data_IF_849060941421
#
_entry.id   IF_849060941421
#
_cell.length_a   1.000
_cell.length_b   1.000
_cell.length_c   1.000
_cell.angle_alpha   90.00
_cell.angle_beta   90.00
_cell.angle_gamma   90.00
#
_symmetry.space_group_name_H-M   'P 1'
#
loop_
_entity.id
_entity.type
_entity.pdbx_description
1 polymer ?
#
# COMPACT_ATOMS: atom_id res chain seq x y z
N UNK A 1 35.48 62.77 -34.01
CA UNK A 1 35.88 62.08 -32.53
C UNK A 1 34.10 61.75 -31.91
N UNK A 2 33.89 60.67 -31.84
CA UNK A 2 33.15 60.22 -31.26
C UNK A 2 33.00 60.27 -30.05
N UNK A 3 32.55 61.44 -29.07
CA UNK A 3 32.05 61.91 -27.99
C UNK A 3 30.71 60.46 -27.21
N UNK A 4 31.73 59.71 -26.92
CA UNK A 4 31.01 58.14 -25.92
C UNK A 4 30.82 58.77 -24.99
N UNK A 5 28.93 59.41 -24.31
CA UNK A 5 28.87 59.83 -23.16
C UNK A 5 29.19 58.85 -22.02
N UNK A 6 29.55 59.32 -21.20
CA UNK A 6 30.31 59.59 -19.43
C UNK A 6 29.50 58.04 -19.10
N UNK A 7 27.87 58.83 -19.31
CA UNK A 7 27.03 57.70 -18.80
C UNK A 7 27.03 56.18 -19.13
N UNK A 8 26.91 56.45 -20.42
CA UNK A 8 26.68 55.33 -21.60
C UNK A 8 27.98 54.35 -20.88
N UNK A 9 29.22 54.52 -20.71
CA UNK A 9 30.38 53.93 -19.83
C UNK A 9 30.00 53.64 -18.82
N UNK A 10 29.56 54.62 -18.09
CA UNK A 10 29.07 53.73 -16.35
C UNK A 10 28.02 52.57 -16.61
N UNK A 11 26.76 52.41 -17.70
CA UNK A 11 25.66 51.94 -17.42
C UNK A 11 26.78 49.94 -18.58
N UNK A 12 27.40 50.57 -19.28
CA UNK A 12 28.16 49.60 -19.59
C UNK A 12 28.90 48.77 -18.50
N UNK A 13 29.32 49.23 -17.71
CA UNK A 13 30.40 48.45 -16.26
C UNK A 13 29.31 47.81 -15.74
N UNK A 14 27.88 49.05 -14.93
CA UNK A 14 27.47 48.47 -14.32
C UNK A 14 26.76 46.80 -14.97
N UNK A 15 26.33 46.70 -15.95
CA UNK A 15 25.93 45.42 -17.15
C UNK A 15 26.86 44.50 -17.08
N UNK A 16 28.41 44.97 -16.73
CA UNK A 16 29.46 43.78 -16.35
C UNK A 16 29.54 43.31 -14.89
N UNK A 17 28.73 44.25 -13.89
CA UNK A 17 28.73 43.52 -12.69
C UNK A 17 27.69 42.90 -12.72
N UNK A 18 26.71 43.08 -13.25
CA UNK A 18 25.16 42.14 -13.40
C UNK A 18 24.95 40.72 -13.52
N UNK A 19 25.59 40.68 -14.72
CA UNK A 19 26.63 39.37 -15.40
C UNK A 19 27.38 38.50 -15.13
N UNK A 20 27.98 38.69 -13.57
CA UNK A 20 29.20 37.60 -13.18
C UNK A 20 27.84 36.75 -12.18
N UNK A 21 26.53 37.37 -11.84
CA UNK A 21 25.78 36.76 -10.67
C UNK A 21 24.84 35.96 -10.91
N UNK A 22 25.28 34.88 -11.67
CA UNK A 22 24.16 33.71 -11.52
C UNK A 22 24.75 32.50 -12.60
N UNK A 23 26.12 32.33 -12.12
CA UNK A 23 26.30 30.59 -12.31
C UNK A 23 26.67 30.25 -10.53
N UNK A 24 25.15 30.35 -10.32
CA UNK A 24 24.83 29.80 -9.17
C UNK A 24 25.22 27.98 -9.17
N UNK A 25 26.96 28.25 -8.55
CA UNK A 25 27.08 26.24 -8.58
C UNK A 25 25.75 25.53 -7.24
N UNK A 26 24.82 25.92 -8.10
CA UNK A 26 23.97 24.57 -7.59
C UNK A 26 24.71 23.28 -6.86
N UNK A 27 25.02 23.58 -5.37
CA UNK A 27 25.53 22.58 -5.05
C UNK A 27 24.51 21.34 -4.79
N UNK A 28 24.71 20.50 -5.55
CA UNK A 28 24.00 19.35 -6.07
C UNK A 28 23.84 18.71 -4.98
N UNK A 29 22.93 18.65 -4.17
CA UNK A 29 23.00 17.32 -2.40
C UNK A 29 21.63 17.06 -2.61
N UNK A 30 21.92 15.22 -2.32
CA UNK A 30 20.65 14.25 -2.45
C UNK A 30 19.55 14.53 -1.04
N UNK A 31 19.74 15.99 -0.37
CA UNK A 31 18.85 16.66 0.41
C UNK A 31 17.83 17.16 -0.60
N UNK A 32 18.61 17.61 -1.62
CA UNK A 32 17.58 18.27 -2.24
C UNK A 32 17.42 17.81 -3.96
N UNK A 33 17.92 16.96 -4.28
CA UNK A 33 18.20 16.30 -5.31
C UNK A 33 16.82 15.29 -4.97
N UNK A 34 16.91 14.31 -4.07
CA UNK A 34 16.14 13.03 -3.42
C UNK A 34 16.97 12.15 -3.98
N UNK A 35 16.26 10.88 -3.01
CA UNK A 35 17.15 9.86 -3.23
C UNK A 35 16.25 8.97 -4.29
N UNK A 36 16.96 8.12 -4.81
CA UNK A 36 16.43 7.44 -6.01
C UNK A 36 16.40 7.91 -7.34
N UNK A 37 16.45 9.38 -6.95
CA UNK A 37 16.53 9.99 -8.69
C UNK A 37 17.13 9.50 -9.52
N UNK A 38 16.34 10.14 -11.06
CA UNK A 38 17.16 9.64 -12.55
C UNK A 38 18.27 9.97 -12.23
N UNK A 39 19.52 9.49 -13.60
CA UNK A 39 20.60 9.68 -13.62
C UNK A 39 20.05 11.10 -14.51
N UNK A 40 21.24 12.39 -14.15
CA UNK A 40 21.20 13.40 -14.95
C UNK A 40 22.25 14.10 -15.05
N UNK A 41 23.08 13.71 -16.54
CA UNK A 41 24.25 14.06 -16.85
C UNK A 41 25.07 15.99 -16.64
N UNK A 42 23.82 16.57 -16.75
CA UNK A 42 24.34 17.90 -16.25
C UNK A 42 24.50 18.29 -14.57
N UNK A 43 24.69 17.39 -14.19
CA UNK A 43 24.62 17.22 -12.58
C UNK A 43 25.92 17.34 -12.18
N UNK A 44 26.67 17.88 -11.18
CA UNK A 44 27.86 17.83 -10.66
C UNK A 44 28.19 16.44 -9.68
N UNK A 45 26.66 16.10 -9.39
CA UNK A 45 26.92 14.76 -8.49
C UNK A 45 25.08 13.96 -8.78
N UNK A 46 25.42 12.52 -8.36
CA UNK A 46 23.69 12.34 -8.53
C UNK A 46 23.63 11.70 -7.11
N UNK A 47 21.99 10.96 -7.16
CA UNK A 47 21.47 10.81 -5.88
C UNK A 47 20.81 9.16 -6.31
N UNK A 48 20.96 8.84 -7.72
CA UNK A 48 20.53 7.34 -7.80
C UNK A 48 21.68 6.15 -7.09
N UNK A 49 20.80 5.06 -7.07
CA UNK A 49 21.42 3.85 -6.36
C UNK A 49 22.71 3.91 -7.35
N UNK A 50 23.59 3.91 -8.59
CA UNK A 50 24.27 3.56 -9.44
C UNK A 50 25.36 4.48 -9.21
N UNK A 51 25.80 5.60 -8.14
CA UNK A 51 26.09 6.51 -8.75
C UNK A 51 28.02 5.98 -7.66
N UNK A 52 27.91 5.05 -7.11
CA UNK A 52 28.92 4.59 -6.63
C UNK A 52 29.96 3.55 -7.58
N UNK A 53 28.88 3.19 -8.13
CA UNK A 53 29.88 2.39 -9.73
C UNK A 53 30.36 3.52 -10.31
N UNK A 54 29.68 4.54 -10.66
CA UNK A 54 29.96 6.03 -11.49
C UNK A 54 31.08 6.73 -10.83
N UNK A 55 30.97 6.22 -9.51
CA UNK A 55 32.20 7.43 -8.28
C UNK A 55 31.43 8.98 -8.76
N UNK A 56 30.47 9.08 -8.90
CA UNK A 56 29.73 10.34 -9.07
C UNK A 56 28.37 10.69 -7.83
N UNK A 57 28.25 10.01 -7.19
CA UNK A 57 27.52 10.25 -5.39
C UNK A 57 28.04 11.57 -5.07
N UNK A 58 27.02 12.25 -4.88
CA UNK A 58 26.38 13.66 -3.81
C UNK A 58 27.62 13.44 -2.42
N UNK A 59 28.22 14.80 -2.16
CA UNK A 59 28.38 14.06 -0.52
C UNK A 59 27.84 13.46 0.28
N UNK A 60 26.52 13.89 0.40
CA UNK A 60 25.56 13.67 1.22
C UNK A 60 24.88 12.58 0.90
N UNK A 61 25.05 11.54 -0.07
CA UNK A 61 24.38 10.59 -0.23
C UNK A 61 24.57 9.63 0.56
N UNK A 62 25.48 8.99 1.57
CA UNK A 62 25.46 8.40 2.30
C UNK A 62 24.43 8.40 3.49
N UNK A 63 24.54 9.61 4.10
CA UNK A 63 23.61 10.28 5.18
C UNK A 63 22.33 10.07 5.00
N UNK A 64 22.02 10.78 3.19
CA UNK A 64 20.60 10.77 3.10
C UNK A 64 19.71 9.92 2.76
N UNK A 65 20.80 8.84 2.12
CA UNK A 65 19.79 7.50 1.37
C UNK A 65 20.40 6.12 1.63
N UNK A 66 21.47 6.47 2.88
CA UNK A 66 21.84 4.93 3.38
C UNK A 66 20.96 4.68 4.33
N UNK A 67 19.48 4.54 4.50
CA UNK A 67 18.43 3.88 5.79
C UNK A 67 17.39 3.04 4.73
N UNK A 68 17.22 2.10 5.64
CA UNK A 68 16.16 1.43 5.34
C UNK A 68 15.30 2.45 5.34
N UNK A 69 14.46 3.12 6.09
CA UNK A 69 13.32 4.08 5.64
C UNK A 69 13.02 4.61 4.45
N UNK A 70 14.57 5.28 3.28
CA UNK A 70 14.57 5.16 2.41
C UNK A 70 14.50 3.76 1.06
N UNK A 71 15.26 3.13 1.62
CA UNK A 71 15.92 2.09 0.86
C UNK A 71 14.30 1.21 0.55
N UNK A 72 14.13 1.20 1.60
CA UNK A 72 12.94 -0.07 1.89
C UNK A 72 13.21 -1.70 2.16
N UNK A 73 12.68 -1.90 3.06
CA UNK A 73 12.88 -3.75 3.51
C UNK A 73 12.87 -4.48 2.73
N UNK A 74 13.28 -6.02 2.86
CA UNK A 74 13.06 -6.66 1.59
C UNK A 74 13.94 -6.47 0.27
N UNK A 75 14.59 -5.57 -0.13
CA UNK A 75 15.51 -5.18 -1.52
C UNK A 75 16.05 -6.16 -1.42
N UNK A 76 16.46 -6.73 -2.45
CA UNK A 76 17.84 -7.68 -3.29
C UNK A 76 18.88 -6.37 -2.91
N UNK A 77 19.94 -7.26 -3.01
CA UNK A 77 21.21 -6.81 -2.80
C UNK A 77 21.59 -6.24 -3.96
N UNK A 78 22.19 -5.04 -3.16
CA UNK A 78 22.59 -4.02 -4.63
C UNK A 78 24.22 -3.39 -4.17
N UNK A 79 24.97 -4.13 -4.77
CA UNK A 79 26.78 -3.51 -4.42
C UNK A 79 26.95 -2.29 -4.43
N UNK A 80 26.14 -1.34 -5.40
CA UNK A 80 26.83 0.08 -5.12
C UNK A 80 25.75 0.83 -3.52
N UNK A 81 25.11 -0.24 -3.11
CA UNK A 81 25.12 0.48 -1.27
C UNK A 81 25.96 0.66 -0.37
N UNK A 82 25.89 1.37 0.27
CA UNK A 82 26.86 1.02 1.72
C UNK A 82 26.29 -0.33 2.39
N UNK A 83 24.95 -0.42 2.72
CA UNK A 83 24.26 -0.93 3.45
C UNK A 83 22.89 -1.76 2.62
N UNK A 84 22.80 -2.76 3.16
CA UNK A 84 21.73 -3.27 2.68
C UNK A 84 20.07 -3.40 3.37
N UNK A 85 18.97 -3.46 3.39
CA UNK A 85 18.21 -3.69 3.99
C UNK A 85 16.75 -5.41 3.27
N UNK A 86 18.03 -6.11 3.69
CA UNK A 86 17.10 -7.28 3.34
C UNK A 86 17.77 -8.14 4.45
N UNK A 87 17.39 -9.73 5.28
CA UNK A 87 17.52 -10.50 6.16
C UNK A 87 19.01 -11.00 5.41
N UNK A 88 20.19 -11.07 4.51
CA UNK A 88 20.63 -11.65 4.29
C UNK A 88 22.06 -10.33 4.81
N UNK A 89 21.67 -9.08 5.44
CA UNK A 89 22.48 -8.28 5.66
C UNK A 89 23.32 -8.45 6.70
N UNK A 90 22.69 -9.22 7.61
CA UNK A 90 23.39 -9.72 9.13
C UNK A 90 24.73 -10.93 8.90
N UNK A 91 24.06 -11.69 7.61
CA UNK A 91 25.12 -12.61 7.47
C UNK A 91 26.48 -11.87 7.04
N UNK A 92 26.64 -11.06 6.44
CA UNK A 92 27.91 -10.23 5.36
C UNK A 92 27.79 -8.72 6.48
N UNK A 93 27.32 -8.94 7.08
CA UNK A 93 27.53 -7.70 8.46
C UNK A 93 27.37 -6.22 7.60
N UNK A 94 26.16 -6.39 6.69
CA UNK A 94 26.84 -4.44 6.01
C UNK A 94 24.97 -3.99 6.09
N UNK A 95 24.15 -4.49 7.16
CA UNK A 95 23.12 -3.88 7.12
C UNK A 95 23.00 -2.17 7.76
N UNK A 96 21.69 -1.71 7.42
CA UNK A 96 21.82 -0.24 7.38
C UNK A 96 21.31 0.22 8.83
N UNK A 97 21.85 1.06 9.60
CA UNK A 97 21.75 0.80 10.91
C UNK A 97 20.56 1.08 10.91
N UNK A 98 19.55 1.39 10.58
CA UNK A 98 18.10 1.25 10.77
C UNK A 98 17.82 0.08 10.50
N UNK A 99 18.00 -0.77 10.14
CA UNK A 99 17.66 -1.77 9.95
C UNK A 99 16.65 -2.90 10.48
N UNK A 100 17.26 -2.89 11.67
CA UNK A 100 16.46 -3.78 13.03
C UNK A 100 15.31 -2.98 13.19
N UNK A 101 15.50 -1.58 13.60
CA UNK A 101 14.82 -0.81 14.14
C UNK A 101 13.09 -0.85 12.63
N UNK A 102 13.12 -0.87 11.47
CA UNK A 102 12.50 -0.59 10.12
C UNK A 102 11.62 -2.03 9.58
N UNK A 103 13.00 -2.90 9.54
CA UNK A 103 12.34 -3.81 8.97
C UNK A 103 12.55 -5.42 9.88
N UNK A 104 12.79 -5.01 10.72
CA UNK A 104 12.88 -6.44 11.75
C UNK A 104 12.06 -6.43 13.28
N UNK A 105 10.82 -5.21 13.23
CA UNK A 105 10.47 -4.86 14.17
C UNK A 105 8.68 -4.50 13.87
N UNK A 106 7.43 -4.37 14.27
CA UNK A 106 6.25 -4.07 14.54
C UNK A 106 6.17 -2.96 14.43
N UNK A 107 7.16 -2.06 15.30
CA UNK A 107 7.25 -0.47 15.58
C UNK A 107 7.65 -0.20 14.06
N UNK A 108 8.34 -0.44 12.94
CA UNK A 108 8.66 0.08 12.29
C UNK A 108 7.89 -0.06 10.85
N UNK A 109 7.11 -1.37 10.74
CA UNK A 109 6.41 -2.13 10.33
C UNK A 109 5.03 -2.08 9.99
N UNK A 110 4.59 -1.56 11.35
CA UNK A 110 3.26 -1.19 11.63
C UNK A 110 2.34 -2.93 11.80
N UNK A 111 1.74 -2.59 12.72
CA UNK A 111 0.59 -3.57 13.49
C UNK A 111 -0.77 -3.78 11.82
N UNK A 112 -1.27 -4.79 11.55
CA UNK A 112 -2.41 -5.61 10.37
C UNK A 112 -1.49 -5.50 8.93
N UNK A 113 -0.09 -5.04 9.26
CA UNK A 113 0.47 -4.63 7.71
C UNK A 113 0.19 -5.67 6.88
N UNK A 114 0.29 -6.04 5.16
CA UNK A 114 -0.29 -7.15 4.33
C UNK A 114 1.19 -8.32 4.59
N UNK A 115 1.04 -9.80 4.44
CA UNK A 115 2.01 -10.33 4.21
C UNK A 115 3.14 -9.96 3.29
N UNK A 116 3.69 -9.97 3.47
CA UNK A 116 5.06 -9.80 2.84
C UNK A 116 6.53 -10.45 3.04
N UNK A 117 6.09 -11.29 1.90
CA UNK A 117 7.71 -12.48 2.23
C UNK A 117 8.95 -11.68 1.85
N UNK A 118 9.38 -10.46 1.11
CA UNK A 118 10.56 -10.01 1.20
C UNK A 118 10.76 -9.82 2.98
N UNK A 119 9.87 -9.39 4.01
CA UNK A 119 10.24 -9.20 4.98
C UNK A 119 11.12 -10.46 5.78
N UNK A 120 11.98 -10.01 6.90
CA UNK A 120 12.48 -11.04 7.64
C UNK A 120 11.42 -11.50 8.78
N UNK A 121 10.59 -11.00 9.26
CA UNK A 121 9.24 -10.82 9.79
C UNK A 121 8.28 -10.64 9.32
N UNK A 122 6.69 -10.52 9.98
CA UNK A 122 5.28 -10.13 9.81
C UNK A 122 4.67 -9.70 11.12
N UNK A 123 4.12 -8.31 10.95
CA UNK A 123 3.16 -7.86 11.81
C UNK A 123 1.52 -8.09 11.60
N UNK A 124 1.37 -9.25 10.65
CA UNK A 124 0.02 -9.25 10.48
C UNK A 124 -0.85 -10.14 11.35
N UNK A 125 -2.01 -10.58 11.60
CA UNK A 125 -2.70 -11.42 12.69
C UNK A 125 -2.02 -12.63 12.41
N UNK A 126 -1.85 -13.59 11.01
CA UNK A 126 -1.73 -14.67 11.31
C UNK A 126 -0.38 -15.44 10.82
N UNK A 127 0.48 -14.50 11.09
CA UNK A 127 1.94 -14.71 11.42
C UNK A 127 2.12 -15.50 13.01
N UNK A 128 1.00 -15.84 13.39
CA UNK A 128 0.88 -16.49 14.53
C UNK A 128 1.20 -18.10 14.32
N UNK A 129 0.41 -17.96 13.11
CA UNK A 129 -0.63 -19.53 12.47
C UNK A 129 1.08 -19.85 11.70
N UNK A 130 1.91 -18.82 10.87
CA UNK A 130 3.04 -19.36 9.78
C UNK A 130 4.29 -19.41 11.16
N UNK A 131 4.47 -18.92 12.34
CA UNK A 131 5.36 -19.08 13.12
C UNK A 131 6.46 -17.97 12.43
N UNK A 132 5.95 -16.83 11.72
CA UNK A 132 6.75 -15.79 11.77
C UNK A 132 6.79 -14.48 11.56
N UNK A 133 5.95 -14.09 12.93
CA UNK A 133 5.75 -13.00 13.79
C UNK A 133 7.59 -12.25 14.40
N UNK A 134 7.30 -10.76 13.79
CA UNK A 134 8.27 -9.67 14.44
C UNK A 134 8.66 -10.49 16.41
N UNK A 135 9.48 -10.40 16.64
CA UNK A 135 10.03 -10.20 18.02
C UNK A 135 9.07 -9.58 19.05
N UNK A 136 8.87 -8.21 18.51
CA UNK A 136 7.96 -7.46 19.45
C UNK A 136 6.28 -7.31 18.98
N UNK A 137 6.10 -8.35 18.60
CA UNK A 137 4.54 -8.35 17.44
C UNK A 137 3.29 -8.51 18.94
N UNK A 138 4.21 -9.30 20.15
CA UNK A 138 3.14 -9.64 21.40
C UNK A 138 2.69 -8.04 22.02
N UNK A 139 3.91 -7.62 22.04
CA UNK A 139 3.78 -5.76 22.79
C UNK A 139 3.65 -5.10 22.14
N UNK A 140 3.77 -4.87 20.70
CA UNK A 140 3.42 -3.40 20.07
C UNK A 140 2.19 -4.02 19.40
N UNK A 141 1.53 -5.24 19.05
CA UNK A 141 0.56 -5.54 17.77
C UNK A 141 -0.31 -6.44 18.78
N UNK A 142 -0.51 -7.38 19.70
CA UNK A 142 -1.13 -8.16 20.23
C UNK A 142 -1.30 -7.62 22.31
N UNK A 143 -0.82 -6.45 22.25
CA UNK A 143 -1.09 -5.77 23.33
C UNK A 143 -3.02 -5.64 23.48
N UNK A 144 -3.69 -6.38 23.48
CA UNK A 144 -5.26 -6.06 23.73
C UNK A 144 -4.82 -5.55 24.53
N UNK A 145 -5.61 -4.00 24.08
CA UNK A 145 -6.13 -2.71 24.73
C UNK A 145 -7.46 -3.21 25.65
N UNK A 146 -7.43 -4.25 26.63
CA UNK A 146 -8.37 -3.96 27.71
C UNK A 146 -8.07 -2.56 28.39
N UNK A 147 -9.01 -2.08 27.92
CA UNK A 147 -9.05 -0.64 28.73
C UNK A 147 -9.51 -1.23 29.84
N UNK A 148 -8.63 -1.50 30.79
CA UNK A 148 -8.80 -1.50 32.27
C UNK A 148 -9.58 -0.29 32.40
N UNK A 149 -11.30 -0.34 32.07
CA UNK A 149 -12.32 0.77 32.84
C UNK A 149 -11.94 0.57 34.01
N UNK A 150 -11.44 0.96 34.79
CA UNK A 150 -10.83 0.77 36.15
C UNK A 150 -12.24 1.82 36.86
N UNK A 151 -13.30 1.17 36.52
CA UNK A 151 -14.40 1.77 37.13
C UNK A 151 -14.25 1.63 38.46
N UNK A 152 -13.67 2.75 39.00
CA UNK A 152 -13.83 3.27 40.68
C UNK A 152 -15.51 3.04 40.93
N UNK A 153 -16.37 1.88 41.60
CA UNK A 153 -17.70 2.21 42.20
C UNK A 153 -16.97 2.41 43.76
N UNK A 154 -17.27 3.48 44.05
CA UNK A 154 -17.23 4.36 45.01
C UNK A 154 -19.15 4.37 45.22
N UNK A 155 -19.77 3.35 45.99
CA UNK A 155 -20.82 4.05 46.55
C UNK A 155 -22.25 2.81 45.63
N UNK A 156 -22.13 1.78 46.12
CA UNK A 156 -23.52 0.58 46.40
C UNK A 156 -24.57 0.57 45.82
N UNK A 157 -24.91 1.56 45.02
CA UNK A 157 -26.67 1.77 44.49
C UNK A 157 -26.81 2.19 43.45
N UNK A 158 -26.13 2.57 42.85
CA UNK A 158 -25.81 3.08 40.59
C UNK A 158 -25.46 2.07 40.00
N UNK A 159 -24.97 1.68 40.66
CA UNK A 159 -24.42 -0.33 39.86
C UNK A 159 -25.32 -1.28 39.52
N UNK A 160 -26.37 -1.20 40.08
CA UNK A 160 -27.50 -2.46 39.98
C UNK A 160 -28.08 -1.71 38.86
N UNK A 161 -28.65 -0.14 39.04
CA UNK A 161 -29.35 -0.20 37.90
C UNK A 161 -28.69 0.46 36.53
N UNK A 162 -27.60 1.00 36.18
CA UNK A 162 -27.04 1.07 35.65
C UNK A 162 -26.41 0.32 34.45
N UNK A 163 -26.13 -1.24 35.35
CA UNK A 163 -25.59 -2.38 34.77
C UNK A 163 -27.19 -3.65 33.82
N UNK A 164 -27.58 -2.87 34.68
CA UNK A 164 -29.44 -3.64 34.03
C UNK A 164 -29.98 -2.82 33.33
N UNK A 165 -29.54 -1.45 33.36
CA UNK A 165 -29.79 -0.97 31.62
C UNK A 165 -28.68 -0.97 30.96
N UNK A 166 -27.62 -1.34 31.02
CA UNK A 166 -26.66 -1.80 30.08
C UNK A 166 -26.63 -2.74 29.71
N UNK A 167 -27.56 -4.08 30.25
CA UNK A 167 -27.56 -5.35 29.94
C UNK A 167 -28.58 -5.43 29.10
N UNK A 168 -29.91 -4.61 29.60
CA UNK A 168 -30.94 -4.84 28.90
C UNK A 168 -30.95 -3.79 27.01
N UNK A 169 -29.93 -2.84 27.31
CA UNK A 169 -29.46 -2.11 26.22
C UNK A 169 -28.91 -2.65 25.25
N UNK A 170 -27.50 -3.59 25.86
CA UNK A 170 -26.91 -4.55 24.81
C UNK A 170 -27.70 -6.07 24.57
N UNK A 171 -28.25 -6.53 25.07
CA UNK A 171 -29.43 -7.69 24.52
C UNK A 171 -30.34 -7.02 23.66
N UNK A 172 -31.10 -5.65 23.65
CA UNK A 172 -31.95 -5.35 22.57
C UNK A 172 -30.50 -4.84 21.38
N UNK A 173 -29.69 -4.43 21.57
CA UNK A 173 -28.69 -4.14 20.46
C UNK A 173 -28.63 -5.53 19.60
N UNK A 174 -27.96 -6.73 20.30
CA UNK A 174 -28.00 -7.85 19.70
C UNK A 174 -29.23 -8.18 19.05
N UNK A 175 -30.00 -8.12 19.89
CA UNK A 175 -31.33 -8.98 19.02
C UNK A 175 -32.21 -8.18 17.69
N UNK A 176 -31.94 -6.97 17.87
CA UNK A 176 -31.88 -5.73 16.62
C UNK A 176 -30.77 -6.31 15.49
N UNK A 177 -29.55 -6.37 16.29
CA UNK A 177 -28.31 -6.96 14.74
C UNK A 177 -28.78 -8.55 13.98
N UNK A 178 -29.54 -9.48 15.23
CA UNK A 178 -29.59 -10.74 14.17
C UNK A 178 -30.74 -10.86 13.49
N UNK A 179 -31.61 -9.73 13.98
CA UNK A 179 -33.07 -9.62 13.35
C UNK A 179 -32.58 -8.53 11.53
N UNK A 180 -31.78 -7.96 11.98
CA UNK A 180 -31.37 -7.18 10.84
C UNK A 180 -30.56 -8.32 9.63
N UNK A 181 -29.55 -9.23 10.24
CA UNK A 181 -28.91 -10.40 9.90
C UNK A 181 -29.75 -11.29 8.81
N UNK A 182 -30.76 -11.74 9.79
CA UNK A 182 -32.04 -12.53 9.23
C UNK A 182 -32.62 -12.00 7.98
N UNK A 183 -33.05 -10.69 8.19
CA UNK A 183 -33.16 -9.76 7.31
C UNK A 183 -32.88 -10.08 5.75
N UNK A 184 -31.69 -9.74 5.61
CA UNK A 184 -30.43 -9.56 4.64
C UNK A 184 -30.06 -10.50 4.28
N UNK A 185 -30.16 -12.05 4.94
CA UNK A 185 -29.97 -13.12 4.19
C UNK A 185 -31.39 -13.79 3.84
N UNK A 186 -32.84 -13.68 4.27
CA UNK A 186 -33.92 -13.62 3.43
C UNK A 186 -33.91 -12.66 2.30
N UNK A 187 -32.84 -11.36 2.49
CA UNK A 187 -33.13 -10.73 0.74
C UNK A 187 -32.08 -11.52 -0.27
N UNK A 188 -31.06 -11.71 0.11
CA UNK A 188 -29.88 -12.34 -0.86
C UNK A 188 -31.04 -13.76 -1.30
N UNK A 189 -31.57 -14.85 -0.55
CA UNK A 189 -32.36 -15.79 -0.78
C UNK A 189 -33.50 -15.43 -1.99
N UNK A 190 -34.27 -14.39 -1.22
CA UNK A 190 -34.81 -14.26 -3.18
C UNK A 190 -34.56 -13.02 -4.23
N UNK A 191 -33.11 -13.03 -4.02
CA UNK A 191 -32.93 -12.04 -5.35
C UNK A 191 -32.17 -13.37 -5.97
N UNK A 192 -32.10 -14.71 -5.30
CA UNK A 192 -31.61 -15.46 -6.03
C UNK A 192 -32.43 -16.11 -6.89
N UNK A 193 -34.07 -16.24 -6.46
CA UNK A 193 -34.82 -16.74 -6.24
C UNK A 193 -35.43 -16.05 -7.99
N UNK A 194 -35.23 -14.61 -8.03
CA UNK A 194 -35.80 -13.77 -8.57
C UNK A 194 -34.83 -14.04 -10.54
N UNK A 195 -33.01 -13.88 -10.04
CA UNK A 195 -32.60 -14.44 -10.87
C UNK A 195 -32.72 -15.83 -11.44
N UNK A 196 -32.89 -17.16 -10.84
CA UNK A 196 -33.44 -17.97 -11.55
C UNK A 196 -34.69 -18.29 -11.98
N UNK A 197 -35.78 -17.64 -11.76
CA UNK A 197 -37.06 -17.44 -12.87
C UNK A 197 -36.87 -16.87 -14.14
N UNK A 198 -35.91 -15.78 -14.16
CA UNK A 198 -35.20 -15.12 -15.47
C UNK A 198 -34.81 -15.83 -16.29
N UNK A 199 -34.11 -17.02 -15.45
CA UNK A 199 -33.30 -17.76 -16.36
C UNK A 199 -34.12 -19.38 -17.14
N UNK A 200 -35.19 -19.24 -16.18
CA UNK A 200 -35.82 -20.59 -16.53
C UNK A 200 -37.08 -20.28 -17.41
N UNK A 201 -37.01 -19.08 -17.71
CA UNK A 201 -37.99 -18.92 -18.89
C UNK A 201 -37.74 -19.32 -20.26
N UNK A 202 -36.61 -20.39 -20.70
CA UNK A 202 -36.29 -20.71 -21.60
C UNK A 202 -35.56 -22.41 -21.65
N UNK A 203 -36.96 -23.28 -20.73
CA UNK A 203 -36.59 -24.35 -21.63
C UNK A 203 -37.81 -24.97 -21.61
N UNK A 204 -38.49 -25.11 -22.73
CA UNK A 204 -39.53 -25.88 -23.53
C UNK A 204 -39.56 -27.47 -22.63
N UNK A 205 -40.78 -27.73 -22.35
CA UNK A 205 -40.83 -29.23 -21.33
C UNK A 205 -41.02 -30.20 -22.27
N UNK A 206 -39.88 -30.58 -23.18
CA UNK A 206 -39.79 -31.90 -23.79
C UNK A 206 -38.29 -32.06 -23.70
N UNK A 207 -37.55 -32.83 -22.70
CA UNK A 207 -36.11 -32.51 -22.64
C UNK A 207 -35.45 -33.72 -23.96
N UNK A 208 -35.25 -32.85 -24.62
CA UNK A 208 -34.03 -33.92 -25.69
C UNK A 208 -33.05 -32.51 -26.17
N UNK A 209 -31.71 -33.58 -26.41
CA UNK A 209 -30.38 -33.06 -26.46
C UNK A 209 -30.56 -32.51 -28.21
N UNK A 210 -30.14 -31.42 -28.68
CA UNK A 210 -29.99 -30.62 -29.76
C UNK A 210 -28.59 -29.97 -30.21
N UNK A 211 -28.01 -30.88 -30.94
CA UNK A 211 -26.67 -30.59 -31.73
C UNK A 211 -27.06 -29.96 -33.13
N UNK A 212 -26.69 -28.98 -33.30
CA UNK A 212 -26.50 -28.56 -35.05
C UNK A 212 -27.38 -27.86 -34.40
N UNK A 213 -27.72 -26.09 -34.92
CA UNK A 213 -26.82 -25.04 -36.09
C UNK A 213 -27.25 -23.78 -35.71
N UNK A 214 -25.93 -23.11 -36.01
CA UNK A 214 -25.51 -21.72 -36.78
C UNK A 214 -27.06 -20.86 -36.55
N UNK A 215 -26.05 -19.64 -36.38
CA UNK A 215 -26.02 -17.83 -36.73
C UNK A 215 -27.35 -17.71 -37.57
N UNK A 216 -28.07 -16.09 -37.34
CA UNK A 216 -28.45 -15.53 -38.09
C UNK A 216 -29.55 -14.74 -37.03
N UNK A 217 -29.65 -13.41 -36.68
CA UNK A 217 -29.20 -11.92 -37.64
C UNK A 217 -28.98 -10.98 -37.13
N UNK A 218 -27.81 -9.96 -37.70
CA UNK A 218 -27.45 -8.56 -37.47
C UNK A 218 -28.75 -7.76 -37.28
N UNK A 219 -28.91 -6.42 -36.73
CA UNK A 219 -28.52 -5.32 -37.08
C UNK A 219 -28.87 -4.13 -36.31
N UNK A 220 -27.13 -3.65 -36.11
CA UNK A 220 -26.55 -2.56 -36.54
C UNK A 220 -26.67 -1.25 -36.16
N UNK A 221 -25.98 -0.24 -36.26
CA UNK A 221 -25.86 1.69 -35.85
C UNK A 221 -24.91 1.39 -34.47
N UNK A 222 -23.90 2.57 -34.12
CA UNK A 222 -22.76 3.18 -35.46
C UNK A 222 -22.37 3.88 -33.84
N UNK A 223 -21.21 3.68 -34.30
CA UNK A 223 -19.99 4.79 -33.81
C UNK A 223 -20.03 6.13 -33.03
N UNK A 224 -19.75 5.89 -31.59
CA UNK A 224 -18.24 7.51 -31.58
C UNK A 224 -18.05 7.59 -29.70
N UNK A 225 -17.21 7.92 -29.49
CA UNK A 225 -16.23 7.95 -27.86
C UNK A 225 -16.92 8.90 -27.32
N UNK A 226 -17.58 8.95 -25.94
CA UNK A 226 -17.01 9.81 -24.68
C UNK A 226 -17.66 9.30 -23.35
N UNK A 227 -16.55 9.34 -22.78
CA UNK A 227 -16.70 9.38 -21.13
C UNK A 227 -17.79 8.10 -20.43
N UNK A 228 -17.10 8.09 -19.18
CA UNK A 228 -17.28 7.85 -17.89
C UNK A 228 -18.52 6.70 -17.34
N UNK A 229 -17.72 5.47 -16.34
CA UNK A 229 -18.06 4.67 -15.89
C UNK A 229 -18.87 3.51 -15.42
N UNK A 230 -18.10 2.71 -15.45
CA UNK A 230 -18.58 1.99 -14.06
C UNK A 230 -17.72 0.22 -14.39
N UNK A 231 -17.38 0.09 -13.31
CA UNK A 231 -16.38 -1.18 -13.30
C UNK A 231 -17.36 -2.71 -13.55
N UNK A 232 -16.69 -3.49 -14.25
CA UNK A 232 -17.25 -4.84 -15.02
C UNK A 232 -16.26 -5.98 -13.97
N UNK A 233 -16.42 -6.60 -12.91
CA UNK A 233 -15.97 -7.49 -12.72
C UNK A 233 -16.38 -8.92 -13.78
N UNK A 234 -14.81 -9.76 -13.75
CA UNK A 234 -14.39 -10.48 -14.58
C UNK A 234 -14.44 -11.55 -13.96
N UNK A 235 -15.75 -12.65 -13.67
CA UNK A 235 -15.70 -13.81 -12.69
C UNK A 235 -15.03 -14.70 -13.44
N UNK A 236 -13.98 -15.54 -13.08
CA UNK A 236 -13.30 -16.31 -13.39
C UNK A 236 -13.97 -17.68 -12.56
N UNK A 237 -14.29 -18.22 -13.46
CA UNK A 237 -14.73 -19.92 -13.36
C UNK A 237 -13.86 -20.78 -12.36
N UNK A 238 -14.07 -21.06 -11.11
CA UNK A 238 -12.88 -21.86 -10.45
C UNK A 238 -13.70 -23.28 -10.70
N UNK A 239 -12.97 -23.94 -11.23
CA UNK A 239 -13.61 -25.60 -11.70
C UNK A 239 -13.14 -25.99 -10.13
N UNK A 240 -14.08 -26.91 -8.96
CA UNK A 240 -14.10 -27.63 -8.33
C UNK A 240 -13.59 -29.05 -8.52
N UNK A 241 -12.51 -29.62 -8.56
CA UNK A 241 -12.11 -31.23 -8.96
C UNK A 241 -12.87 -32.01 -7.39
N UNK A 242 -13.14 -32.76 -7.39
CA UNK A 242 -13.60 -33.78 -6.37
C UNK A 242 -12.28 -34.68 -6.30
N UNK A 243 -11.77 -34.88 -5.23
CA UNK A 243 -10.99 -36.36 -5.06
C UNK A 243 -11.36 -36.91 -4.32
N UNK A 244 -11.28 -38.08 -4.68
CA UNK A 244 -12.48 -39.37 -4.10
C UNK A 244 -11.21 -40.13 -3.61
N UNK A 245 -11.23 -40.65 -2.23
CA UNK A 245 -10.25 -41.54 -1.71
C UNK A 245 -10.86 -42.88 -1.72
N UNK A 246 -10.65 -44.09 -2.72
CA UNK A 246 -10.58 -45.37 -2.48
C UNK A 246 -10.13 -46.05 -3.70
N UNK A 247 -9.08 -46.18 -4.14
CA UNK A 247 -8.31 -46.92 -4.95
C UNK A 247 -6.91 -46.93 -4.46
#
# INVERSE_FOLDING_TARGET
MIHINWFHLQLLFLMSIIGISICQSYNDSCQDIGCGSKFVSSRSCQCNKECRENDDCCSDYDETCGSCQVIGCGTKYHKSRLCQCNKECDEYDNCCSDYKQTCESCQGIGCGSRYDRSRPCQCNKECRYFNNCCSDYNEICDSNVTVAVVVSVAGGVTVMVVTVVVVIYLKVRKERAQRLSKELENRHYYEIDSLNERTFAVIDPVGQRNDNWELNTADSISTTPNSRYSRGNVVKNVAYQSYDPDT
#
